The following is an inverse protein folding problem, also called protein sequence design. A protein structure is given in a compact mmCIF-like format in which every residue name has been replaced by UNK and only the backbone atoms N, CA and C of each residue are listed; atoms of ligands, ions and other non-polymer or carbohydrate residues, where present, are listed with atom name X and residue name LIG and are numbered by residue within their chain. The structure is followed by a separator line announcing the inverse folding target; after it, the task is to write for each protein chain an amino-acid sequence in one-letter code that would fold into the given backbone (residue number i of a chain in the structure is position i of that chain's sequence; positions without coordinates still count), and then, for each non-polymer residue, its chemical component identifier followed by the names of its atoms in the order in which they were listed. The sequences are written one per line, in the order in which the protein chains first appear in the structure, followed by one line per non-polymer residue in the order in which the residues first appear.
data_IF_575761803033
#
_entry.id   IF_575761803033
#
_cell.length_a   1.000
_cell.length_b   1.000
_cell.length_c   1.000
_cell.angle_alpha   90.00
_cell.angle_beta   90.00
_cell.angle_gamma   90.00
#
_symmetry.space_group_name_H-M   'P 1'
#
loop_
_entity.id
_entity.type
_entity.pdbx_description
1 polymer ?
#
# COMPACT_ATOMS: atom_id res chain seq x y z
N UNK A 1 -2.17 -7.71 7.02
CA UNK A 1 -3.27 -6.15 7.36
C UNK A 1 -3.08 -5.22 8.54
N UNK A 2 -3.03 -4.53 8.13
CA UNK A 2 -2.33 -3.29 9.91
C UNK A 2 -1.38 -2.67 9.13
N UNK A 3 -1.03 -2.86 8.27
CA UNK A 3 0.44 -1.66 7.77
C UNK A 3 0.32 -1.42 6.67
N UNK A 4 1.15 -0.27 6.42
CA UNK A 4 1.16 0.75 4.99
C UNK A 4 2.65 -0.11 4.12
N UNK A 5 2.59 -0.64 3.20
CA UNK A 5 3.52 -0.97 1.90
C UNK A 5 3.93 0.22 1.06
N UNK A 6 5.36 0.97 1.15
CA UNK A 6 5.16 1.49 -0.06
C UNK A 6 6.10 1.38 -1.15
N UNK A 7 6.20 1.51 -2.34
CA UNK A 7 7.38 0.65 -2.95
C UNK A 7 7.39 1.64 -3.83
N UNK A 8 8.45 1.97 -3.90
CA UNK A 8 9.34 2.89 -4.91
C UNK A 8 10.44 2.11 -6.28
N UNK A 9 9.38 2.05 -7.44
CA UNK A 9 9.68 1.55 -8.36
C UNK A 9 10.57 2.44 -9.51
N UNK A 10 11.24 3.36 -9.45
CA UNK A 10 12.66 3.91 -9.65
C UNK A 10 13.45 4.00 -8.78
N UNK A 11 13.07 4.07 -7.80
CA UNK A 11 14.96 3.82 -6.80
C UNK A 11 15.18 2.72 -6.83
N UNK A 12 14.10 1.54 -6.79
CA UNK A 12 14.03 -0.07 -6.25
C UNK A 12 13.90 -0.33 -4.58
N UNK A 13 13.46 0.43 -3.71
CA UNK A 13 13.25 -0.13 -2.79
C UNK A 13 12.14 -0.24 -2.22
N UNK A 14 11.58 -0.24 -0.79
CA UNK A 14 10.30 -0.49 -0.51
C UNK A 14 10.28 -0.24 1.09
N UNK A 15 9.24 0.32 2.04
CA UNK A 15 9.41 0.58 3.35
C UNK A 15 8.03 0.61 3.82
N UNK A 16 7.98 0.37 4.86
CA UNK A 16 6.78 0.07 5.73
C UNK A 16 6.48 1.15 6.43
N UNK A 17 5.44 0.95 6.78
CA UNK A 17 5.21 2.38 7.73
C UNK A 17 5.42 3.97 7.91
N UNK A 18 6.43 4.19 6.67
CA UNK A 18 6.92 5.37 6.61
C UNK A 18 6.72 5.24 4.94
N UNK A 19 6.63 7.20 4.13
CA UNK A 19 6.92 7.38 3.29
C UNK A 19 7.47 8.26 3.20
N UNK A 20 8.65 8.44 2.66
CA UNK A 20 9.67 9.56 2.07
C UNK A 20 9.88 10.42 0.59
N UNK A 21 9.95 11.58 0.98
CA UNK A 21 9.37 12.25 -1.16
C UNK A 21 9.71 13.60 -1.00
N UNK A 22 10.66 14.15 -2.18
CA UNK A 22 11.15 15.60 -1.83
C UNK A 22 9.65 16.82 -2.15
N UNK A 23 10.01 17.17 -1.88
CA UNK A 23 8.96 18.67 -1.73
C UNK A 23 9.45 19.09 -2.94
N UNK A 24 8.06 19.93 -3.16
CA UNK A 24 8.00 20.73 -4.76
C UNK A 24 8.31 20.09 -5.75
N UNK A 25 7.60 18.62 -5.89
CA UNK A 25 8.11 17.64 -6.83
C UNK A 25 6.57 17.06 -6.53
N UNK A 26 5.33 17.29 -7.79
CA UNK A 26 4.24 16.36 -8.09
C UNK A 26 4.69 14.39 -7.78
N UNK A 27 3.84 13.96 -7.25
CA UNK A 27 3.91 12.87 -6.93
C UNK A 27 2.88 12.45 -7.40
N UNK A 28 2.18 11.34 -8.18
CA UNK A 28 1.48 10.23 -8.47
C UNK A 28 1.62 9.12 -7.40
N UNK A 29 0.83 8.66 -6.34
CA UNK A 29 0.63 7.35 -5.70
C UNK A 29 -0.69 6.50 -6.67
N UNK A 30 -0.02 5.46 -6.48
CA UNK A 30 -1.31 3.82 -6.79
C UNK A 30 -1.43 3.23 -5.91
N UNK A 31 -2.38 3.24 -5.31
CA UNK A 31 -2.87 2.53 -4.45
C UNK A 31 -3.49 1.20 -4.42
N UNK A 32 -3.72 0.41 -4.03
CA UNK A 32 -3.86 -0.70 -3.76
C UNK A 32 -4.75 -1.31 -2.22
N UNK A 33 -5.12 -2.64 -2.20
CA UNK A 33 -5.23 -3.01 -0.97
C UNK A 33 -4.85 -5.01 -1.25
N UNK A 34 -4.30 -5.34 0.00
CA UNK A 34 -4.17 -6.96 -0.32
C UNK A 34 -5.10 -7.82 0.68
N UNK A 35 -6.15 -6.83 1.24
CA UNK A 35 -7.16 -7.50 2.20
C UNK A 35 -8.26 -6.55 1.94
N UNK A 36 -8.79 -6.32 2.82
CA UNK A 36 -10.11 -5.74 3.17
C UNK A 36 -10.11 -4.08 2.55
N UNK A 37 -11.29 -3.34 2.37
CA UNK A 37 -11.03 -1.89 1.66
C UNK A 37 -10.38 -1.29 3.17
N UNK A 38 -9.08 -0.45 2.88
CA UNK A 38 -9.08 0.64 4.04
C UNK A 38 -9.00 1.61 3.19
N UNK A 39 -8.48 2.89 3.99
CA UNK A 39 -8.71 4.55 3.38
C UNK A 39 -7.01 5.03 4.10
N UNK A 40 -6.81 5.64 2.65
CA UNK A 40 -5.52 6.25 2.63
C UNK A 40 -5.53 7.86 3.05
N UNK A 41 -5.16 8.22 4.24
CA UNK A 41 -5.82 9.62 4.63
C UNK A 41 -4.54 10.60 5.52
N UNK A 42 -4.17 11.38 4.67
CA UNK A 42 -3.22 12.79 5.10
C UNK A 42 -3.47 13.36 4.86
N UNK A 43 -4.07 14.55 6.99
CA UNK A 43 -5.05 15.35 6.38
C UNK A 43 -4.14 16.74 6.14
N UNK A 44 -3.01 16.80 6.31
CA UNK A 44 -2.03 17.59 6.33
C UNK A 44 -1.37 18.14 5.35
N UNK A 45 -1.52 17.17 4.18
CA UNK A 45 -0.76 16.94 2.71
C UNK A 45 -1.64 16.74 1.74
N UNK A 46 -2.80 15.75 1.71
CA UNK A 46 -4.07 15.02 0.76
C UNK A 46 -5.00 14.85 0.97
N UNK A 47 -5.78 14.67 0.41
CA UNK A 47 -7.74 14.26 0.80
C UNK A 47 -7.12 12.62 1.40
N UNK A 48 -8.57 12.29 1.09
CA UNK A 48 -8.81 10.97 1.54
C UNK A 48 -8.66 10.31 0.11
N UNK A 49 -8.38 8.86 0.38
CA UNK A 49 -8.67 7.83 -1.13
C UNK A 49 -9.21 6.91 -0.06
N UNK A 50 -9.73 5.80 -1.28
CA UNK A 50 -10.08 3.93 -0.67
C UNK A 50 -9.09 3.23 -1.13
N UNK A 51 -8.69 2.35 -0.69
CA UNK A 51 -7.82 1.07 -1.47
C UNK A 51 -8.52 -0.02 -1.37
N UNK A 52 -8.77 -0.84 -2.70
CA UNK A 52 -9.29 -1.54 -2.28
C UNK A 52 -9.29 -2.50 -3.46
N UNK A 53 -9.34 -4.11 -2.72
CA UNK A 53 -8.47 -5.25 -3.33
C UNK A 53 -9.17 -5.62 -4.78
N UNK A 54 -8.12 -5.92 -5.41
CA UNK A 54 -8.46 -5.91 -7.18
C UNK A 54 -8.56 -5.04 -7.73
N UNK A 55 -8.48 -3.52 -7.13
CA UNK A 55 -8.73 -2.43 -8.15
C UNK A 55 -7.44 -1.56 -7.38
N UNK A 56 -7.04 0.00 -8.64
CA UNK A 56 -5.94 0.71 -8.41
C UNK A 56 -7.06 1.80 -8.66
N UNK A 57 -6.40 2.44 -7.49
CA UNK A 57 -6.95 4.46 -7.20
C UNK A 57 -5.50 5.13 -7.40
N UNK A 58 -6.10 6.31 -8.12
CA UNK A 58 -4.65 7.14 -8.15
C UNK A 58 -4.83 8.36 -7.16
N UNK A 59 -3.55 8.86 -6.63
CA UNK A 59 -3.93 10.07 -5.58
C UNK A 59 -2.47 10.75 -6.38
N UNK A 60 -2.71 12.55 -6.95
CA UNK A 60 -1.66 13.05 -7.22
C UNK A 60 -1.49 13.84 -5.73
N UNK A 61 -0.02 14.12 -5.39
CA UNK A 61 -0.19 15.41 -4.16
C UNK A 61 1.03 15.92 -4.89
N UNK A 62 1.20 17.33 -3.64
CA UNK A 62 2.37 17.61 -3.71
C UNK A 62 2.90 18.50 -2.13
N UNK A 63 3.87 18.20 -1.69
CA UNK A 63 4.31 19.17 -0.32
C UNK A 63 5.01 20.77 -0.93
N UNK A 64 4.25 21.38 -0.30
CA UNK A 64 5.06 23.13 -1.06
C UNK A 64 6.38 22.84 0.29
N UNK A 65 6.51 22.68 1.74
CA UNK A 65 7.72 22.72 2.45
C UNK A 65 8.03 21.15 3.15
N UNK A 66 9.18 21.09 3.46
CA UNK A 66 9.89 19.84 4.19
C UNK A 66 8.82 19.90 5.94
N UNK A 67 8.66 18.65 6.15
CA UNK A 67 8.18 18.32 7.50
C UNK A 67 8.01 16.65 7.47
N UNK A 68 7.45 16.48 8.49
CA UNK A 68 6.79 14.98 8.80
C UNK A 68 5.00 15.71 8.91
N UNK A 69 4.21 14.28 8.08
CA UNK A 69 2.75 14.07 7.69
C UNK A 69 2.26 12.80 8.62
N UNK A 70 1.27 12.88 9.54
CA UNK A 70 0.79 11.71 9.64
C UNK A 70 -0.54 11.37 9.57
N UNK A 71 0.01 10.34 8.33
CA UNK A 71 -0.85 9.16 7.49
C UNK A 71 -1.58 8.59 8.33
N UNK A 72 -3.02 8.20 8.64
CA UNK A 72 -3.38 7.05 9.39
C UNK A 72 -4.74 6.53 8.04
N UNK A 73 -4.94 5.51 8.71
CA UNK A 73 -6.62 4.55 8.14
C UNK A 73 -7.45 5.23 8.73
N UNK A 74 -8.66 6.20 7.86
CA UNK A 74 -9.75 6.24 8.33
C UNK A 74 -10.84 5.36 8.43
N UNK A 75 -10.86 3.84 7.70
CA UNK A 75 -11.77 2.65 7.49
C UNK A 75 -11.46 2.00 8.35
N UNK A 76 -12.57 1.39 9.18
CA UNK A 76 -12.59 0.35 10.09
C UNK A 76 -12.21 -0.59 9.53
N UNK A 77 -10.94 -1.48 9.78
CA UNK A 77 -10.23 -2.71 9.36
C UNK A 77 -10.21 -3.78 10.14
N UNK A 78 -10.69 -3.93 11.10
CA UNK A 78 -10.64 -4.96 12.37
C UNK A 78 -9.49 -4.64 13.44
N UNK A 79 -9.05 -5.51 13.94
CA UNK A 79 -8.46 -5.20 15.90
C UNK A 79 -7.45 -4.37 15.51
N UNK A 80 -6.39 -4.54 14.65
CA UNK A 80 -4.99 -3.54 14.40
C UNK A 80 -5.20 -2.06 13.66
N UNK A 81 -6.94 -1.67 13.45
CA UNK A 81 -7.21 -0.39 12.79
C UNK A 81 -6.92 1.00 13.56
N UNK A 82 -6.73 0.46 15.06
CA UNK A 82 -6.64 1.85 16.21
C UNK A 82 -4.85 2.35 15.81
N UNK A 83 -3.94 0.99 15.37
CA UNK A 83 -2.78 1.58 15.38
C UNK A 83 -1.74 1.83 14.02
N UNK A 84 -2.72 1.72 12.82
CA UNK A 84 -2.71 1.71 11.61
C UNK A 84 -2.08 2.75 10.91
N UNK A 85 -1.05 3.19 11.32
CA UNK A 85 -0.77 4.76 11.33
C UNK A 85 0.55 4.69 10.23
N UNK A 86 1.39 5.95 9.01
CA UNK A 86 2.22 5.85 9.09
C UNK A 86 2.65 7.13 9.26
N UNK A 87 3.85 7.29 8.48
CA UNK A 87 4.42 9.04 8.58
C UNK A 87 4.50 8.98 7.17
N UNK A 88 4.68 10.43 6.38
CA UNK A 88 4.67 10.79 5.35
C UNK A 88 5.63 12.16 5.52
N UNK A 89 7.28 11.84 4.60
CA UNK A 89 8.12 13.11 5.39
C UNK A 89 8.73 13.37 3.93
N UNK A 90 8.33 14.47 3.81
CA UNK A 90 8.50 15.39 2.89
C UNK A 90 9.94 16.29 3.33
N UNK A 91 11.07 16.08 2.63
CA UNK A 91 12.40 16.45 2.82
C UNK A 91 13.08 16.89 1.61
N UNK A 92 13.78 17.87 1.54
CA UNK A 92 14.85 18.13 0.20
C UNK A 92 15.11 17.04 -0.92
N UNK A 93 15.22 17.25 -1.99
CA UNK A 93 16.02 16.40 -2.99
C UNK A 93 17.38 15.37 -2.28
N UNK A 94 18.13 16.30 -1.96
CA UNK A 94 19.38 15.84 -1.56
C UNK A 94 19.54 15.03 -0.03
N UNK A 95 18.47 15.27 0.82
CA UNK A 95 18.30 14.43 1.79
C UNK A 95 16.99 13.09 1.04
N UNK A 96 16.40 13.61 0.50
CA UNK A 96 15.84 12.17 -0.15
C UNK A 96 16.45 11.14 -0.97
N UNK A 97 17.64 11.56 -1.43
CA UNK A 97 18.58 11.50 -2.20
C UNK A 97 19.57 9.89 -1.20
N UNK A 98 19.57 10.72 0.06
CA UNK A 98 20.19 9.84 1.25
C UNK A 98 19.47 9.20 1.85
N UNK A 99 18.31 9.15 2.33
CA UNK A 99 17.09 8.63 2.49
C UNK A 99 17.37 6.90 1.85
N UNK A 100 16.69 7.56 0.35
CA UNK A 100 16.97 6.38 -0.51
C UNK A 100 18.19 5.57 -0.14
N UNK A 101 19.75 5.84 0.05
CA UNK A 101 20.94 5.10 -0.08
C UNK A 101 20.88 4.21 1.23
N UNK A 102 20.36 5.31 2.55
CA UNK A 102 20.10 4.57 3.73
C UNK A 102 19.27 3.66 3.24
N UNK A 103 18.15 3.61 3.11
CA UNK A 103 16.97 2.32 2.48
C UNK A 103 18.03 1.04 2.19
N UNK A 104 19.03 1.44 1.00
CA UNK A 104 19.62 0.41 0.02
C UNK A 104 20.43 -0.12 1.35
N UNK A 105 21.17 0.62 2.16
CA UNK A 105 22.26 -0.19 2.91
C UNK A 105 21.36 -1.06 4.33
N UNK A 106 20.69 -0.68 4.49
CA UNK A 106 19.63 -0.97 6.45
C UNK A 106 18.83 -2.05 5.45
N UNK A 107 18.72 -1.70 4.26
CA UNK A 107 17.08 -3.02 4.10
C UNK A 107 17.64 -4.34 3.51
N UNK A 108 16.70 -5.28 3.65
CA UNK A 108 16.46 -7.09 3.25
C UNK A 108 15.53 -7.07 1.72
N UNK A 109 15.65 -7.62 1.05
CA UNK A 109 15.13 -8.03 0.02
C UNK A 109 13.87 -8.26 0.48
N UNK A 110 12.88 -7.41 -0.26
CA UNK A 110 11.55 -7.99 -0.62
C UNK A 110 11.14 -8.73 -1.72
N UNK A 111 11.37 -10.12 -1.79
CA UNK A 111 10.69 -11.10 -2.12
C UNK A 111 9.16 -11.64 -1.92
N UNK A 112 9.49 -12.60 -3.01
CA UNK A 112 7.82 -13.16 -2.58
C UNK A 112 7.17 -13.56 -1.05
N UNK A 113 8.23 -14.26 -0.83
CA UNK A 113 8.60 -14.93 0.40
C UNK A 113 8.70 -14.14 2.03
N UNK A 114 9.22 -13.00 1.81
CA UNK A 114 9.45 -11.71 2.47
C UNK A 114 7.65 -11.18 2.64
N UNK A 115 7.80 -10.95 1.61
CA UNK A 115 6.31 -10.48 1.41
C UNK A 115 4.96 -11.20 1.75
N UNK A 116 4.89 -12.54 1.60
CA UNK A 116 4.22 -13.16 2.22
C UNK A 116 4.33 -13.46 3.86
N UNK A 117 5.10 -13.29 4.28
CA UNK A 117 5.47 -12.83 5.86
C UNK A 117 5.09 -11.39 6.52
N UNK A 118 5.30 -10.61 5.40
CA UNK A 118 4.73 -9.25 5.44
C UNK A 118 3.29 -9.30 4.87
N UNK A 119 2.47 -10.36 5.10
CA UNK A 119 1.40 -10.20 4.46
C UNK A 119 0.51 -10.44 5.83
N UNK A 120 0.81 -11.36 6.42
CA UNK A 120 0.38 -12.00 7.49
C UNK A 120 -0.32 -10.97 8.68
N UNK A 121 -1.38 -11.53 9.33
CA UNK A 121 -1.95 -9.97 10.28
C UNK A 121 -0.89 -9.56 11.45
N UNK A 122 -1.09 -8.08 11.91
CA UNK A 122 0.22 -8.11 12.44
C UNK A 122 -0.32 -6.26 12.60
N UNK A 123 -0.17 -6.04 14.08
CA UNK A 123 -0.19 -4.44 14.57
C UNK A 123 0.97 -3.97 14.96
N UNK A 124 1.21 -2.80 15.05
CA UNK A 124 2.33 -1.99 15.59
C UNK A 124 3.84 -2.53 14.80
N UNK A 125 3.99 -2.51 13.75
CA UNK A 125 5.14 -2.93 13.00
C UNK A 125 5.78 -1.46 13.22
N UNK A 126 6.74 -1.94 13.15
CA UNK A 126 7.88 -0.64 13.27
C UNK A 126 8.14 -0.11 11.66
N UNK A 127 8.64 1.08 11.41
CA UNK A 127 9.31 1.51 10.26
C UNK A 127 10.48 0.35 10.03
N UNK A 128 9.93 -0.18 8.70
CA UNK A 128 11.05 -1.39 7.92
C UNK A 128 11.59 -0.78 6.43
N UNK A 129 12.86 -0.67 6.50
CA UNK A 129 13.06 -0.71 5.11
C UNK A 129 13.29 -2.03 4.13
N UNK A 130 13.15 -1.88 2.79
CA UNK A 130 13.83 -2.71 1.90
C UNK A 130 14.21 -2.39 1.00
N UNK A 131 15.88 -3.41 0.76
CA UNK A 131 16.29 -2.53 -0.31
C UNK A 131 16.76 -3.15 -1.67
N UNK A 132 15.44 -4.15 -1.97
CA UNK A 132 15.01 -4.24 -2.80
C UNK A 132 13.77 -4.92 -2.82
N UNK A 133 13.14 -4.90 -4.47
CA UNK A 133 11.85 -5.18 -4.14
C UNK A 133 11.02 -6.30 -5.74
N UNK A 134 10.89 -7.36 -5.24
CA UNK A 134 10.09 -8.30 -6.32
C UNK A 134 9.69 -7.01 -7.83
N UNK A 135 9.97 -7.68 -9.05
CA UNK A 135 9.61 -6.88 -9.65
C UNK A 135 7.92 -7.28 -10.12
N UNK A 136 7.73 -6.14 -10.43
CA UNK A 136 5.96 -6.17 -10.64
C UNK A 136 5.14 -6.70 -9.33
N UNK A 137 5.52 -7.03 -8.79
CA UNK A 137 4.69 -6.85 -6.78
C UNK A 137 3.66 -6.01 -6.98
N UNK A 138 3.32 -4.90 -7.04
CA UNK A 138 2.34 -4.21 -7.20
C UNK A 138 1.02 -4.53 -8.27
N UNK A 139 1.84 -5.17 -9.42
CA UNK A 139 0.87 -5.59 -10.23
C UNK A 139 0.14 -6.83 -9.65
N UNK A 140 0.87 -8.08 -9.19
CA UNK A 140 0.72 -9.39 -8.81
C UNK A 140 0.06 -9.42 -7.75
N UNK A 141 -0.54 -8.42 -6.69
CA UNK A 141 -1.39 -7.88 -5.60
C UNK A 141 -2.56 -7.97 -6.38
N UNK A 142 -2.66 -6.68 -7.31
CA UNK A 142 -3.88 -6.73 -7.89
C UNK A 142 -4.33 -8.05 -8.57
N UNK A 143 -3.65 -8.86 -9.38
CA UNK A 143 -3.88 -9.98 -10.23
C UNK A 143 -4.24 -11.25 -9.64
N UNK A 144 -4.10 -11.07 -8.22
CA UNK A 144 -4.79 -12.00 -7.10
C UNK A 144 -5.84 -12.12 -6.71
N UNK A 145 -6.79 -10.90 -6.92
CA UNK A 145 -7.94 -10.62 -6.58
C UNK A 145 -9.00 -10.44 -8.25
N UNK A 146 -8.19 -10.25 -9.13
CA UNK A 146 -8.63 -10.55 -10.64
C UNK A 146 -9.21 -11.84 -11.14
N UNK A 147 -8.14 -13.21 -10.50
CA UNK A 147 -8.80 -14.42 -10.67
C UNK A 147 -9.99 -14.90 -9.91
N UNK A 148 -9.84 -14.18 -8.41
CA UNK A 148 -10.60 -14.33 -7.56
C UNK A 148 -12.09 -13.89 -8.15
N UNK A 149 -12.17 -12.38 -8.23
CA UNK A 149 -13.34 -12.11 -9.14
C UNK A 149 -14.06 -12.85 -10.15
N UNK A 150 -13.59 -12.91 -11.04
CA UNK A 150 -13.52 -14.38 -12.17
C UNK A 150 -14.46 -15.66 -11.99
N UNK A 151 -13.57 -16.12 -10.47
CA UNK A 151 -14.54 -17.30 -9.83
C UNK A 151 -15.69 -16.94 -8.54
N UNK A 152 -15.23 -16.09 -8.59
CA UNK A 152 -16.53 -15.90 -7.47
C UNK A 152 -18.01 -15.19 -8.44
N UNK A 153 -17.82 -14.43 -9.80
CA UNK A 153 -18.73 -14.13 -10.63
C UNK A 153 -19.52 -15.46 -11.26
N UNK A 154 -18.53 -16.69 -11.51
CA UNK A 154 -18.81 -17.45 -11.89
C UNK A 154 -19.57 -18.54 -10.81
N UNK A 155 -19.19 -18.65 -9.46
CA UNK A 155 -20.00 -19.10 -8.60
C UNK A 155 -21.10 -18.90 -8.14
N UNK A 156 -21.13 -17.35 -8.54
CA UNK A 156 -22.92 -16.46 -8.64
C UNK A 156 -23.56 -17.04 -9.40
N UNK A 157 -23.01 -16.99 -10.51
CA UNK A 157 -23.96 -17.27 -11.64
C UNK A 157 -24.20 -18.74 -11.89
N UNK A 158 -23.29 -19.55 -11.55
CA UNK A 158 -23.90 -21.23 -11.56
C UNK A 158 -24.78 -21.19 -9.87
N UNK A 159 -25.02 -20.50 -9.13
CA UNK A 159 -25.72 -20.47 -8.05
C UNK A 159 -27.01 -19.93 -8.47
N UNK A 160 -27.25 -18.89 -9.07
CA UNK A 160 -28.44 -18.34 -9.97
C UNK A 160 -28.98 -19.83 -10.95
N UNK A 161 -28.61 -20.19 -11.81
CA UNK A 161 -28.76 -21.02 -12.27
C UNK A 161 -29.18 -22.28 -12.20
N UNK A 162 -28.84 -22.39 -10.58
CA UNK A 162 -29.30 -24.10 -10.09
C UNK A 162 -30.61 -23.54 -9.51
N UNK A 163 -30.78 -22.08 -8.70
CA UNK A 163 -31.71 -21.22 -7.98
C UNK A 163 -33.07 -21.81 -9.58
N UNK A 164 -32.98 -21.01 -10.51
CA UNK A 164 -33.56 -20.70 -11.62
C UNK A 164 -34.38 -22.01 -12.20
N UNK A 165 -33.62 -23.38 -11.99
CA UNK A 165 -34.14 -24.57 -12.70
C UNK A 165 -35.08 -25.49 -11.98
N UNK A 166 -35.56 -24.89 -10.76
CA UNK A 166 -36.46 -25.44 -9.87
C UNK A 166 -37.90 -25.51 -10.25
N UNK A 167 -38.81 -25.04 -11.01
CA UNK A 167 -40.17 -25.73 -11.71
C UNK A 167 -40.43 -26.55 -12.07
#
# INVERSE_FOLDING_TARGET
DWKWLFIYPEEGIATVNEMAFPVKRPLTLRITSDTVMNSFYVPALAGQIYAMAGMQSQLNLIASEPGSYRGRNSQYSGDGFADQHFEAVAMTADDFDAWVEKSKADGKALDAAAYADLAKPSSKVPVTYFSSVEPDLFRSIIEKYDSGMAAMTRAEMSAEEQASGGE
#
